data_IF_265529184329
#
_entry.id   IF_265529184329
#
_cell.length_a   1.000
_cell.length_b   1.000
_cell.length_c   1.000
_cell.angle_alpha   90.00
_cell.angle_beta   90.00
_cell.angle_gamma   90.00
#
_symmetry.space_group_name_H-M   'P 1'
#
loop_
_entity.id
_entity.type
_entity.pdbx_description
1 polymer ?
#
# COMPACT_ATOMS: atom_id res chain seq x y z
N UNK A 1 3.49 -22.40 7.43
CA UNK A 1 4.36 -21.10 7.61
C UNK A 1 3.66 -20.35 8.86
N UNK A 2 3.73 -20.53 10.32
CA UNK A 2 3.25 -19.54 11.31
C UNK A 2 3.08 -18.03 10.64
N UNK A 3 2.10 -17.53 10.68
CA UNK A 3 1.53 -15.83 10.70
C UNK A 3 2.00 -15.35 8.90
N UNK A 4 1.43 -16.83 8.05
CA UNK A 4 1.72 -16.13 6.41
C UNK A 4 0.57 -15.87 6.12
N UNK A 5 -0.66 -15.89 6.88
CA UNK A 5 -2.11 -15.86 6.35
C UNK A 5 -2.66 -14.54 6.16
N UNK A 6 -2.16 -13.74 7.31
CA UNK A 6 -2.48 -12.69 7.68
C UNK A 6 -1.90 -11.57 6.33
N UNK A 7 -1.40 -12.34 6.42
CA UNK A 7 -0.14 -11.14 5.27
C UNK A 7 -1.72 -11.12 3.76
N UNK A 8 -2.28 -11.69 3.74
CA UNK A 8 -3.25 -11.52 2.84
C UNK A 8 -4.39 -10.31 3.28
N UNK A 9 -4.92 -10.66 4.05
CA UNK A 9 -5.88 -10.12 4.53
C UNK A 9 -5.07 -8.06 4.41
N UNK A 10 -3.57 -8.26 5.18
CA UNK A 10 -3.23 -7.00 4.72
C UNK A 10 -2.91 -6.24 3.56
N UNK A 11 -2.66 -7.34 2.58
CA UNK A 11 -2.72 -6.72 1.03
C UNK A 11 -4.00 -6.69 0.63
N UNK A 12 -5.09 -7.11 0.88
CA UNK A 12 -6.24 -6.67 0.29
C UNK A 12 -6.72 -5.51 1.12
N UNK A 13 -6.42 -4.89 2.04
CA UNK A 13 -6.99 -4.16 2.78
C UNK A 13 -5.70 -2.90 2.23
N UNK A 14 -4.45 -3.30 2.06
CA UNK A 14 -3.59 -2.47 1.70
C UNK A 14 -4.32 -1.98 -0.23
N UNK A 15 -4.42 -3.09 -0.88
CA UNK A 15 -4.62 -2.30 -2.32
C UNK A 15 -6.15 -2.18 -2.53
N UNK A 16 -7.72 -2.08 -1.39
CA UNK A 16 -8.43 -1.41 -1.51
C UNK A 16 -7.74 0.22 -1.24
N UNK A 17 -7.12 0.24 -0.18
CA UNK A 17 -6.95 1.75 0.57
C UNK A 17 -6.60 2.42 -1.02
N UNK A 18 -5.41 1.39 -1.53
CA UNK A 18 -4.69 2.48 -2.69
C UNK A 18 -5.16 2.34 -3.57
N UNK A 19 -6.19 1.58 -3.81
CA UNK A 19 -7.37 2.06 -5.08
C UNK A 19 -8.38 3.21 -4.86
N UNK A 20 -9.18 3.34 -3.79
CA UNK A 20 -9.63 3.93 -3.37
C UNK A 20 -9.04 5.77 -3.55
N UNK A 21 -7.65 6.02 -3.09
CA UNK A 21 -7.11 7.07 -3.28
C UNK A 21 -7.07 7.48 -5.15
N UNK A 22 -6.82 6.51 -5.87
CA UNK A 22 -6.87 6.87 -7.20
C UNK A 22 -7.54 6.79 -8.24
N UNK A 23 -8.91 6.20 -7.56
CA UNK A 23 -10.08 6.36 -7.97
C UNK A 23 -10.71 7.67 -7.43
N UNK A 24 -10.91 7.94 -6.58
CA UNK A 24 -11.05 9.48 -5.73
C UNK A 24 -10.34 10.31 -6.45
N UNK A 25 -9.09 10.57 -7.13
CA UNK A 25 -8.97 11.57 -7.97
C UNK A 25 -8.10 12.40 -7.17
N UNK A 26 -7.34 11.58 -5.46
CA UNK A 26 -6.61 12.44 -5.29
C UNK A 26 -5.36 12.80 -5.66
N UNK A 27 -4.99 14.41 -5.40
CA UNK A 27 -4.07 14.50 -6.00
C UNK A 27 -2.71 14.10 -5.61
N UNK A 28 -1.71 13.52 -6.66
CA UNK A 28 -0.48 12.61 -6.60
C UNK A 28 -0.69 11.02 -6.16
N UNK A 29 -1.93 10.28 -5.88
CA UNK A 29 -2.28 9.42 -5.53
C UNK A 29 -1.41 8.68 -6.68
N UNK A 30 -2.11 8.43 -8.02
CA UNK A 30 -1.23 8.26 -9.11
C UNK A 30 -0.01 7.98 -9.48
N UNK A 31 0.96 8.80 -8.88
CA UNK A 31 2.52 9.29 -8.84
C UNK A 31 2.60 8.26 -7.74
N UNK A 32 2.67 8.35 -6.65
CA UNK A 32 2.69 7.89 -5.43
C UNK A 32 2.23 6.13 -5.89
N UNK A 33 1.88 5.47 -6.65
CA UNK A 33 0.91 4.60 -6.53
C UNK A 33 2.08 3.58 -7.54
N UNK A 34 2.64 4.53 -8.83
CA UNK A 34 3.89 4.37 -9.71
C UNK A 34 5.20 4.20 -8.81
N UNK A 35 5.26 5.29 -7.97
CA UNK A 35 6.21 4.87 -7.06
C UNK A 35 6.68 3.81 -6.17
N UNK A 36 5.37 3.38 -6.07
CA UNK A 36 5.31 2.17 -5.34
C UNK A 36 6.14 0.98 -6.13
N UNK A 37 4.95 0.30 -7.22
CA UNK A 37 5.36 -0.25 -8.24
C UNK A 37 6.81 0.03 -8.51
N UNK A 38 7.91 0.69 -9.16
CA UNK A 38 8.82 0.96 -9.05
C UNK A 38 9.57 0.36 -8.09
N UNK A 39 9.46 0.34 -6.70
CA UNK A 39 10.15 0.36 -5.66
C UNK A 39 10.51 -1.56 -5.29
N UNK A 40 9.82 -1.88 -6.22
CA UNK A 40 9.50 -3.38 -6.27
C UNK A 40 9.54 -4.06 -4.63
N UNK A 41 10.24 -5.24 -4.44
CA UNK A 41 10.67 -5.22 -3.31
C UNK A 41 12.48 -5.02 -2.81
N UNK A 42 13.02 -3.34 -2.67
CA UNK A 42 13.99 -3.07 -2.67
C UNK A 42 13.74 -2.99 -1.03
N UNK A 43 13.08 -2.33 -0.51
CA UNK A 43 12.44 -2.09 0.83
C UNK A 43 11.36 -2.74 1.16
N UNK A 44 11.49 -2.20 2.82
CA UNK A 44 10.46 -3.03 3.99
C UNK A 44 8.93 -2.41 3.78
N UNK A 45 8.27 -3.63 3.46
CA UNK A 45 6.52 -3.48 3.12
C UNK A 45 5.98 -2.71 3.88
N UNK A 46 6.16 -2.10 4.95
CA UNK A 46 5.28 -0.89 5.87
C UNK A 46 6.04 0.65 5.09
N UNK A 47 7.39 0.80 4.74
CA UNK A 47 7.94 1.57 4.64
C UNK A 47 7.18 2.18 2.77
N UNK A 48 6.97 0.94 2.38
CA UNK A 48 6.13 1.18 0.81
C UNK A 48 5.17 1.44 0.72
N UNK A 49 4.21 0.73 1.73
CA UNK A 49 2.68 1.18 1.92
C UNK A 49 2.65 2.96 2.18
N UNK A 50 3.65 3.28 3.00
CA UNK A 50 3.71 4.79 3.56
C UNK A 50 4.01 5.73 2.67
N UNK A 51 5.32 5.34 1.52
CA UNK A 51 5.59 5.97 0.25
C UNK A 51 4.24 5.96 -0.77
N UNK A 52 3.37 4.63 -0.35
CA UNK A 52 2.18 4.58 -1.68
C UNK A 52 1.71 5.47 -0.48
N UNK A 53 1.32 6.46 0.03
CA UNK A 53 0.62 7.03 1.10
C UNK A 53 -0.41 6.35 1.81
N UNK A 54 -0.65 5.22 2.14
CA UNK A 54 -1.00 4.38 3.16
C UNK A 54 0.05 3.96 4.54
N UNK A 55 -1.01 4.10 5.60
CA UNK A 55 -0.12 3.82 7.16
C UNK A 55 -0.93 2.53 7.37
N UNK A 56 -0.43 1.00 7.34
CA UNK A 56 -1.06 0.02 7.34
C UNK A 56 -1.11 -0.16 9.28
N UNK A 57 -0.25 0.78 9.85
CA UNK A 57 -0.20 0.58 11.13
C UNK A 57 -1.08 1.55 11.87
N UNK A 58 -2.13 2.47 11.12
CA UNK A 58 -3.42 3.00 11.49
C UNK A 58 -4.54 1.90 11.21
N UNK A 59 -5.63 2.22 11.97
CA UNK A 59 -7.11 1.53 11.75
C UNK A 59 -7.57 2.54 10.22
N UNK A 60 -7.29 3.55 10.00
CA UNK A 60 -8.03 4.03 8.87
C UNK A 60 -8.26 3.34 7.59
#
# INVERSE_FOLDING_TARGET
>A
MPYYTFQYAIGISAANALSERVLSGEIGAADDYLLFLSAGSSNYTMDLFRLAGVDMASPE
#
